data_IF_911570224110
#
_entry.id   IF_911570224110
#
_cell.length_a   1.000
_cell.length_b   1.000
_cell.length_c   1.000
_cell.angle_alpha   90.00
_cell.angle_beta   90.00
_cell.angle_gamma   90.00
#
_symmetry.space_group_name_H-M   'P 1'
#
loop_
_entity.id
_entity.type
_entity.pdbx_description
1 polymer ?
#
# COMPACT_ATOMS: atom_id res chain seq x y z
N UNK A 1 -6.55 8.87 21.78
CA UNK A 1 -6.91 8.79 20.35
C UNK A 1 -6.21 9.95 19.29
N UNK A 2 -6.05 9.27 18.31
CA UNK A 2 -5.41 10.17 17.42
C UNK A 2 -6.03 10.52 16.19
N UNK A 3 -6.39 11.48 15.44
CA UNK A 3 -6.99 11.62 14.43
C UNK A 3 -5.95 12.40 13.06
N UNK A 4 -6.21 11.79 11.82
CA UNK A 4 -5.23 11.04 10.63
C UNK A 4 -5.90 11.70 9.96
N UNK A 5 -5.36 11.74 8.61
CA UNK A 5 -6.22 12.51 7.67
C UNK A 5 -5.39 11.90 6.02
N UNK A 6 -6.01 10.61 5.45
CA UNK A 6 -5.58 9.88 4.15
C UNK A 6 -5.71 10.90 2.83
N UNK A 7 -4.96 11.15 2.48
CA UNK A 7 -4.81 11.70 0.68
C UNK A 7 -6.00 10.69 -0.29
N UNK A 8 -6.42 11.54 -1.36
CA UNK A 8 -6.98 10.56 -2.28
C UNK A 8 -6.31 9.63 -2.80
N UNK A 9 -5.08 9.66 -3.05
CA UNK A 9 -4.26 8.51 -3.57
C UNK A 9 -3.71 8.00 -2.77
N UNK A 10 -4.04 7.55 -1.68
CA UNK A 10 -3.67 7.06 -0.69
C UNK A 10 -4.62 6.06 0.04
N UNK A 11 -4.77 4.89 0.37
CA UNK A 11 -5.43 3.78 1.10
C UNK A 11 -5.02 3.27 2.44
N UNK A 12 -5.68 2.93 3.47
CA UNK A 12 -5.12 3.15 4.39
C UNK A 12 -5.40 1.39 4.87
N UNK A 13 -4.70 0.36 4.92
CA UNK A 13 -5.49 -0.45 5.84
C UNK A 13 -4.56 -0.70 7.49
N UNK A 14 -6.47 -0.51 8.51
CA UNK A 14 -6.15 -0.14 9.87
C UNK A 14 -6.07 -2.36 10.81
N UNK A 15 -5.39 -2.06 11.31
CA UNK A 15 -5.41 -3.48 11.57
C UNK A 15 -5.22 -3.61 13.42
N UNK A 16 -6.83 -3.88 14.18
CA UNK A 16 -6.89 -3.85 15.33
C UNK A 16 -7.11 -4.93 16.15
N UNK A 17 -5.18 -5.26 17.25
CA UNK A 17 -5.06 -6.36 17.77
C UNK A 17 -4.56 -7.58 16.86
N UNK A 18 -4.08 -7.14 15.56
CA UNK A 18 -4.13 -8.22 14.48
C UNK A 18 -5.07 -8.69 13.71
N UNK A 19 -5.99 -7.94 13.88
CA UNK A 19 -7.23 -7.91 12.88
C UNK A 19 -7.81 -6.94 11.95
N UNK A 20 -8.41 -7.17 10.87
CA UNK A 20 -8.69 -6.25 9.72
C UNK A 20 -9.79 -5.63 10.48
N UNK A 21 -9.60 -4.11 10.38
CA UNK A 21 -10.56 -4.03 10.69
C UNK A 21 -12.09 -3.66 10.16
N UNK A 22 -13.18 -4.41 10.19
CA UNK A 22 -14.69 -4.63 9.54
C UNK A 22 -15.05 -3.39 8.51
N UNK A 23 -15.41 -3.28 7.33
CA UNK A 23 -15.11 -2.54 6.21
C UNK A 23 -13.70 -2.58 5.65
N UNK A 24 -12.68 -3.18 5.70
CA UNK A 24 -11.45 -3.61 5.12
C UNK A 24 -10.37 -2.37 4.81
N UNK A 25 -9.92 -2.18 3.66
CA UNK A 25 -9.28 -0.95 3.49
C UNK A 25 -10.12 0.68 3.66
N UNK A 26 -9.85 1.61 4.50
CA UNK A 26 -10.29 2.45 4.63
C UNK A 26 -10.36 3.34 3.45
N UNK A 27 -11.37 4.42 2.76
CA UNK A 27 -11.04 4.97 1.48
C UNK A 27 -10.33 6.51 2.28
N UNK A 28 -9.87 7.26 1.51
CA UNK A 28 -9.66 8.87 2.12
C UNK A 28 -10.61 9.69 2.48
N UNK A 29 -9.97 10.69 3.26
CA UNK A 29 -10.42 11.41 4.99
C UNK A 29 -9.93 10.98 5.99
N UNK A 30 -10.92 11.33 7.06
CA UNK A 30 -10.32 11.35 8.22
C UNK A 30 -10.52 10.17 8.83
N UNK A 31 -9.62 9.45 9.68
CA UNK A 31 -9.38 8.10 10.25
C UNK A 31 -9.20 8.41 12.02
N UNK A 32 -9.55 7.18 12.66
CA UNK A 32 -9.13 7.22 13.85
C UNK A 32 -8.38 6.49 14.75
N UNK A 33 -6.96 6.69 15.30
CA UNK A 33 -6.49 5.27 15.69
C UNK A 33 -5.91 5.65 17.28
N UNK A 34 -5.82 4.59 17.58
CA UNK A 34 -5.61 4.26 18.80
C UNK A 34 -3.95 3.64 19.13
N UNK A 35 -3.07 4.47 19.65
CA UNK A 35 -2.06 4.55 19.32
C UNK A 35 -1.16 3.08 19.99
N UNK A 36 -1.74 2.43 20.93
CA UNK A 36 -1.38 1.11 21.49
C UNK A 36 -2.43 0.04 20.77
N UNK A 37 -3.32 -0.15 20.05
CA UNK A 37 -4.10 -1.28 19.77
C UNK A 37 -4.12 -1.62 18.25
N UNK A 38 -4.65 0.06 17.83
CA UNK A 38 -4.72 -0.17 15.93
C UNK A 38 -3.21 0.06 15.24
N UNK A 39 -2.65 -0.67 14.34
CA UNK A 39 -1.77 -0.52 13.38
C UNK A 39 -2.53 0.02 12.40
N UNK A 40 -1.83 1.02 11.59
CA UNK A 40 -2.40 1.25 10.16
C UNK A 40 -1.48 1.79 9.37
N UNK A 41 -1.39 1.13 7.49
CA UNK A 41 -0.54 0.91 7.02
C UNK A 41 -1.20 1.80 5.47
N UNK A 42 -0.60 2.24 5.14
CA UNK A 42 -0.66 3.61 4.19
C UNK A 42 -0.02 2.89 2.59
N UNK A 43 -1.18 2.86 1.87
CA UNK A 43 -1.11 2.60 0.51
C UNK A 43 -0.94 3.06 -0.71
N UNK A 44 -0.02 3.36 -1.52
CA UNK A 44 -0.05 4.20 -2.77
C UNK A 44 -1.08 3.86 -3.59
N UNK A 45 -1.60 4.30 -4.12
CA UNK A 45 -2.26 3.96 -5.36
C UNK A 45 -2.21 4.27 -6.44
N UNK A 46 -1.07 4.98 -6.89
CA UNK A 46 -0.22 5.38 -8.10
C UNK A 46 0.77 4.36 -8.96
N UNK A 47 0.54 4.32 -9.97
CA UNK A 47 1.33 3.17 -10.33
C UNK A 47 2.85 3.85 -10.84
N UNK A 48 3.56 2.80 -10.16
CA UNK A 48 5.29 3.16 -10.25
C UNK A 48 5.72 2.54 -11.53
N UNK A 49 6.06 3.00 -12.50
CA UNK A 49 7.00 2.62 -13.47
C UNK A 49 8.34 1.83 -12.90
N UNK A 50 8.42 0.46 -13.22
CA UNK A 50 9.62 0.45 -12.96
C UNK A 50 10.64 -0.01 -14.00
N UNK A 51 11.82 0.54 -14.54
CA UNK A 51 12.69 0.10 -15.95
C UNK A 51 13.12 -1.23 -15.48
N UNK A 52 12.48 -2.17 -16.48
CA UNK A 52 13.07 -3.08 -16.72
C UNK A 52 14.58 -3.30 -17.51
N UNK A 53 15.49 -3.73 -16.59
CA UNK A 53 16.87 -4.09 -17.34
C UNK A 53 16.71 -4.34 -18.99
N UNK A 54 17.25 -4.03 -19.64
CA UNK A 54 17.52 -4.79 -21.45
C UNK A 54 17.98 -6.17 -21.24
N UNK A 55 17.39 -6.91 -21.56
CA UNK A 55 17.91 -8.27 -21.69
C UNK A 55 18.42 -8.70 -23.06
N UNK A 56 19.92 -9.06 -22.90
CA UNK A 56 20.56 -9.50 -23.93
C UNK A 56 19.94 -10.79 -24.68
N UNK A 57 19.21 -10.79 -25.68
CA UNK A 57 18.95 -12.07 -26.40
C UNK A 57 20.27 -13.01 -27.17
N UNK A 58 20.47 -14.02 -26.61
CA UNK A 58 21.91 -14.50 -27.09
C UNK A 58 20.72 -15.38 -28.05
N UNK A 59 20.85 -14.97 -29.64
CA UNK A 59 20.78 -15.78 -30.51
C UNK A 59 22.28 -16.80 -30.36
N UNK A 60 22.20 -18.03 -30.07
CA UNK A 60 22.93 -18.72 -30.19
C UNK A 60 22.24 -19.56 -31.69
N UNK A 61 22.85 -18.63 -32.54
CA UNK A 61 23.05 -20.00 -33.83
C UNK A 61 24.25 -20.47 -34.11
N UNK A 62 24.16 -21.81 -33.60
CA UNK A 62 24.78 -22.92 -34.13
C UNK A 62 25.10 -22.48 -35.37
N UNK A 63 26.28 -23.08 -35.85
CA UNK A 63 26.50 -23.04 -37.33
C UNK A 63 28.04 -23.34 -36.94
#
# INVERSE_FOLDING_TARGET
MCVKVVQEYERVVVFRLGRLMPGGAKGPGIFFVVPCIDTYRKVDLRVISFEVPPQEVTFRHSF
#
